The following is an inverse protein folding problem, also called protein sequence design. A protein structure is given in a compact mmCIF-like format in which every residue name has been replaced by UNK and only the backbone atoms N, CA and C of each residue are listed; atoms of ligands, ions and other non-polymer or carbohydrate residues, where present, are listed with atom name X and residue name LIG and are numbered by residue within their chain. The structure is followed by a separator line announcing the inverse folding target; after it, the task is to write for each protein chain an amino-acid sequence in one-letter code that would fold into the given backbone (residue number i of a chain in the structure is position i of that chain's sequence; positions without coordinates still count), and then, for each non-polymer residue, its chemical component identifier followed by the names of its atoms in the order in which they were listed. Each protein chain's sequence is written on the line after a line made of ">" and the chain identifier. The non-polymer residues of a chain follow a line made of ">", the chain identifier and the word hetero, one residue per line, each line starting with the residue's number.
data_IF_257102629425
#
_entry.id   IF_257102629425
#
_cell.length_a   1.000
_cell.length_b   1.000
_cell.length_c   1.000
_cell.angle_alpha   90.00
_cell.angle_beta   90.00
_cell.angle_gamma   90.00
#
_symmetry.space_group_name_H-M   'P 1'
#
loop_
_entity.id
_entity.type
_entity.pdbx_description
1 polymer ?
#
# COMPACT_ATOMS: atom_id res chain seq x y z
N UNK A 1 -17.56 34.67 1.48
CA UNK A 1 -17.57 33.67 1.88
C UNK A 1 -18.61 33.29 0.61
N UNK A 2 -19.14 33.98 -0.48
CA UNK A 2 -20.17 32.86 -1.46
C UNK A 2 -19.73 33.68 -2.42
N UNK A 3 -18.62 33.07 -3.48
CA UNK A 3 -18.10 33.52 -4.64
C UNK A 3 -17.25 32.80 -5.48
N UNK A 4 -16.52 31.95 -4.76
CA UNK A 4 -14.98 31.36 -5.52
C UNK A 4 -15.60 30.06 -6.59
N UNK A 5 -17.15 29.75 -5.95
CA UNK A 5 -17.42 28.22 -6.72
C UNK A 5 -18.43 28.61 -8.44
N UNK A 6 -18.05 30.04 -7.98
CA UNK A 6 -19.00 30.68 -9.53
C UNK A 6 -18.01 30.89 -10.70
N UNK A 7 -17.13 31.38 -10.49
CA UNK A 7 -15.78 31.97 -11.29
C UNK A 7 -15.19 30.90 -11.91
N UNK A 8 -14.70 29.79 -11.27
CA UNK A 8 -14.33 28.40 -11.94
C UNK A 8 -15.41 27.30 -12.12
N UNK A 9 -16.77 27.54 -12.12
CA UNK A 9 -17.80 26.42 -12.31
C UNK A 9 -17.20 25.46 -13.30
N UNK A 10 -17.11 26.07 -14.44
CA UNK A 10 -17.00 25.20 -15.42
C UNK A 10 -16.24 24.33 -15.19
N UNK A 11 -15.07 24.36 -14.55
CA UNK A 11 -14.00 23.79 -14.48
C UNK A 11 -13.96 22.61 -13.69
N UNK A 12 -14.11 23.07 -12.50
CA UNK A 12 -14.84 22.10 -11.00
C UNK A 12 -15.86 21.15 -11.50
N UNK A 13 -17.26 21.56 -12.55
CA UNK A 13 -18.32 20.85 -12.77
C UNK A 13 -17.67 19.49 -13.43
N UNK A 14 -16.76 20.03 -14.85
CA UNK A 14 -16.00 19.05 -15.90
C UNK A 14 -15.20 18.44 -15.25
N UNK A 15 -14.86 18.67 -13.74
CA UNK A 15 -13.70 17.66 -12.91
C UNK A 15 -14.79 16.33 -11.93
N UNK A 16 -15.64 16.97 -11.59
CA UNK A 16 -16.66 16.39 -11.02
C UNK A 16 -17.09 15.54 -12.05
N UNK A 17 -17.86 16.09 -12.82
CA UNK A 17 -18.59 14.92 -13.99
C UNK A 17 -17.41 14.29 -14.54
N UNK A 18 -16.04 14.47 -15.12
CA UNK A 18 -14.95 13.45 -15.10
C UNK A 18 -14.84 12.45 -14.04
N UNK A 19 -14.92 12.84 -12.94
CA UNK A 19 -14.61 11.90 -12.11
C UNK A 19 -15.96 10.55 -11.93
N UNK A 20 -17.11 11.38 -12.41
CA UNK A 20 -18.67 10.64 -12.47
C UNK A 20 -17.73 9.54 -13.43
N UNK A 21 -17.61 9.63 -14.86
CA UNK A 21 -17.56 8.98 -15.81
C UNK A 21 -16.38 7.89 -16.05
N UNK A 22 -14.78 8.60 -15.12
CA UNK A 22 -13.79 8.12 -14.93
C UNK A 22 -14.40 6.80 -14.16
N UNK A 23 -14.66 6.54 -13.09
CA UNK A 23 -15.66 5.64 -12.34
C UNK A 23 -16.55 4.66 -12.80
N UNK A 24 -17.30 4.78 -13.72
CA UNK A 24 -18.19 4.00 -14.37
C UNK A 24 -17.15 3.51 -15.44
N UNK A 25 -16.60 3.82 -16.19
CA UNK A 25 -15.35 3.56 -17.15
C UNK A 25 -14.49 1.97 -16.47
N UNK A 26 -13.83 2.49 -15.20
CA UNK A 26 -13.41 1.64 -14.77
C UNK A 26 -14.17 1.08 -13.85
N UNK A 27 -14.89 0.77 -13.73
CA UNK A 27 -15.74 -0.10 -13.02
C UNK A 27 -16.35 -1.04 -14.44
N UNK A 28 -16.51 -0.81 -15.79
CA UNK A 28 -16.76 -1.57 -16.59
C UNK A 28 -15.46 -2.44 -17.23
N UNK A 29 -14.55 -1.68 -17.09
CA UNK A 29 -13.03 -2.22 -17.31
C UNK A 29 -12.59 -3.21 -16.60
N UNK A 30 -13.18 -2.96 -14.86
CA UNK A 30 -12.69 -3.56 -13.80
C UNK A 30 -13.37 -5.12 -14.05
N UNK A 31 -14.80 -4.69 -14.04
CA UNK A 31 -15.87 -6.05 -14.55
C UNK A 31 -15.21 -7.10 -15.76
N UNK A 32 -14.94 -6.23 -16.49
CA UNK A 32 -14.47 -7.11 -17.92
C UNK A 32 -13.02 -7.79 -17.95
N UNK A 33 -12.19 -6.78 -16.81
CA UNK A 33 -10.81 -7.10 -16.82
C UNK A 33 -10.39 -8.29 -15.66
N UNK A 34 -11.58 -8.19 -14.85
CA UNK A 34 -11.39 -9.26 -13.65
C UNK A 34 -11.85 -10.45 -14.24
N UNK A 35 -12.80 -10.62 -15.27
CA UNK A 35 -12.94 -12.15 -15.74
C UNK A 35 -11.73 -12.45 -16.78
N UNK A 36 -10.46 -11.59 -17.20
CA UNK A 36 -9.83 -12.24 -17.93
C UNK A 36 -8.57 -12.47 -16.81
N UNK A 37 -8.44 -11.76 -15.46
CA UNK A 37 -7.64 -12.31 -14.66
C UNK A 37 -7.78 -13.12 -13.87
N UNK A 38 -9.17 -13.41 -13.54
CA UNK A 38 -9.30 -15.03 -12.96
C UNK A 38 -9.16 -16.22 -13.88
N UNK A 39 -9.19 -16.02 -15.25
CA UNK A 39 -8.73 -16.83 -16.15
C UNK A 39 -7.41 -17.57 -16.03
N UNK A 40 -7.04 -16.13 -16.16
CA UNK A 40 -4.93 -16.03 -15.43
C UNK A 40 -4.35 -16.88 -14.58
N UNK A 41 -5.22 -16.48 -13.51
CA UNK A 41 -5.53 -16.74 -12.28
C UNK A 41 -5.60 -18.61 -12.38
N UNK A 42 -6.38 -19.23 -13.03
CA UNK A 42 -6.62 -20.59 -13.06
C UNK A 42 -5.50 -21.59 -13.71
N UNK A 43 -4.46 -20.69 -14.55
CA UNK A 43 -3.67 -21.74 -15.06
C UNK A 43 -3.23 -22.72 -14.44
N UNK A 44 -2.43 -23.32 -14.24
CA UNK A 44 -1.78 -24.13 -13.17
C UNK A 44 -0.08 -23.61 -12.32
N UNK A 45 -0.13 -23.85 -11.12
CA UNK A 45 0.79 -23.17 -11.05
C UNK A 45 2.50 -23.66 -11.40
N UNK A 46 2.18 -24.94 -11.57
CA UNK A 46 3.72 -25.84 -12.10
C UNK A 46 4.26 -25.14 -13.54
N UNK A 47 3.43 -24.53 -13.69
CA UNK A 47 3.80 -23.29 -15.16
C UNK A 47 4.30 -22.36 -14.53
N UNK A 48 3.26 -21.69 -13.95
CA UNK A 48 3.24 -20.56 -13.57
C UNK A 48 4.36 -20.17 -13.09
N UNK A 49 4.85 -20.99 -11.62
CA UNK A 49 6.13 -20.52 -10.92
C UNK A 49 7.27 -20.38 -11.41
N UNK A 50 7.61 -21.01 -12.37
CA UNK A 50 8.87 -21.28 -13.10
C UNK A 50 9.18 -19.98 -14.26
N UNK A 51 8.25 -19.27 -14.84
CA UNK A 51 7.64 -18.33 -15.42
C UNK A 51 8.38 -17.12 -14.62
N UNK A 52 7.31 -16.86 -13.75
CA UNK A 52 7.62 -15.80 -12.73
C UNK A 52 9.26 -15.55 -12.34
N UNK A 53 9.84 -16.77 -12.14
CA UNK A 53 10.70 -16.75 -10.90
C UNK A 53 12.01 -17.00 -12.21
N UNK A 54 12.02 -16.97 -13.54
CA UNK A 54 12.89 -16.70 -14.60
C UNK A 54 12.68 -15.26 -15.06
N UNK A 55 10.98 -14.80 -14.85
CA UNK A 55 11.44 -13.43 -15.41
C UNK A 55 11.64 -12.46 -14.39
N UNK A 56 11.31 -12.77 -13.06
CA UNK A 56 11.81 -11.59 -12.27
C UNK A 56 13.14 -12.00 -11.78
N UNK A 57 13.84 -13.31 -12.16
CA UNK A 57 15.42 -13.37 -12.10
C UNK A 57 16.10 -12.30 -13.53
N UNK A 58 15.39 -12.53 -14.35
CA UNK A 58 16.15 -11.58 -15.69
C UNK A 58 15.36 -9.87 -15.63
N UNK A 59 14.37 -9.90 -15.09
CA UNK A 59 13.69 -8.22 -14.66
C UNK A 59 14.70 -7.66 -13.53
N UNK A 60 15.30 -7.96 -12.30
CA UNK A 60 16.05 -8.00 -11.58
C UNK A 60 17.46 -7.47 -12.04
N UNK A 61 17.97 -8.57 -12.54
CA UNK A 61 19.54 -8.38 -13.90
C UNK A 61 19.36 -7.41 -14.72
N UNK A 62 18.63 -7.01 -15.45
CA UNK A 62 18.55 -5.86 -16.50
C UNK A 62 18.26 -4.38 -16.10
N UNK A 63 17.73 -4.33 -14.78
CA UNK A 63 17.82 -2.88 -14.63
C UNK A 63 18.86 -2.26 -13.99
N UNK A 64 20.03 -3.16 -13.22
CA UNK A 64 21.48 -2.08 -12.67
C UNK A 64 22.42 -3.28 -13.46
N UNK A 65 22.44 -4.25 -13.80
CA UNK A 65 23.40 -5.18 -14.69
C UNK A 65 24.02 -5.76 -13.78
N UNK A 66 23.52 -5.33 -12.17
CA UNK A 66 24.40 -6.18 -11.13
C UNK A 66 24.06 -7.56 -10.62
N UNK A 67 24.82 -8.44 -10.39
CA UNK A 67 24.28 -9.66 -9.51
C UNK A 67 23.81 -9.46 -8.07
N UNK A 68 24.49 -8.65 -7.62
CA UNK A 68 23.44 -7.81 -6.43
C UNK A 68 22.45 -7.66 -5.96
N UNK A 69 21.62 -7.15 -7.24
CA UNK A 69 19.62 -7.22 -7.44
C UNK A 69 19.22 -8.88 -6.86
N UNK A 70 20.02 -9.90 -7.74
CA UNK A 70 19.37 -10.94 -8.06
C UNK A 70 19.43 -11.69 -6.45
N UNK A 71 20.72 -11.27 -5.66
CA UNK A 71 20.62 -11.97 -4.25
C UNK A 71 19.62 -11.09 -3.41
N UNK A 72 19.66 -9.98 -3.32
CA UNK A 72 18.53 -8.94 -3.10
C UNK A 72 16.92 -9.93 -3.36
N UNK A 73 16.57 -10.09 -4.53
CA UNK A 73 15.39 -10.35 -5.39
C UNK A 73 15.28 -11.96 -4.46
N UNK A 74 16.11 -12.54 -4.06
CA UNK A 74 16.27 -13.83 -4.04
C UNK A 74 15.45 -14.14 -2.35
N UNK A 75 16.55 -13.15 -1.75
CA UNK A 75 15.96 -13.17 -0.60
C UNK A 75 14.79 -12.65 0.12
N UNK A 76 14.56 -11.73 -1.00
CA UNK A 76 13.18 -11.21 -0.71
C UNK A 76 11.92 -12.44 -1.09
N UNK A 77 12.07 -13.11 -2.18
CA UNK A 77 11.73 -14.52 -2.63
C UNK A 77 11.43 -15.19 -1.51
N UNK A 78 12.20 -15.67 -0.73
CA UNK A 78 12.32 -16.55 0.70
C UNK A 78 11.39 -15.98 1.73
N UNK A 79 11.38 -14.12 1.43
CA UNK A 79 10.54 -13.85 2.58
C UNK A 79 9.57 -13.74 2.43
N UNK A 80 9.14 -13.63 1.05
CA UNK A 80 7.69 -13.77 0.51
C UNK A 80 6.86 -15.33 0.66
N UNK A 81 7.99 -16.06 0.67
CA UNK A 81 7.49 -17.49 0.86
C UNK A 81 6.78 -18.01 2.49
N UNK A 82 7.88 -17.19 3.27
CA UNK A 82 7.59 -17.26 4.94
C UNK A 82 6.03 -16.51 4.86
N UNK A 83 5.95 -15.20 4.36
CA UNK A 83 4.68 -14.50 4.24
C UNK A 83 3.22 -15.44 4.38
N UNK A 84 3.92 -15.98 2.89
CA UNK A 84 2.37 -16.88 2.53
C UNK A 84 2.61 -18.17 3.29
N UNK A 85 3.23 -18.53 4.17
CA UNK A 85 3.22 -19.54 5.26
C UNK A 85 2.55 -19.25 6.61
N UNK A 86 2.60 -17.82 6.48
CA UNK A 86 2.31 -17.07 8.01
C UNK A 86 0.58 -17.05 7.61
N UNK A 87 -0.19 -17.25 6.69
CA UNK A 87 -1.72 -16.88 5.59
C UNK A 87 -1.62 -14.94 5.87
N UNK A 88 -0.59 -14.65 5.64
CA UNK A 88 -0.63 -12.86 5.80
C UNK A 88 -1.56 -12.80 4.30
N UNK A 89 -2.04 -11.77 4.15
CA UNK A 89 -3.06 -11.36 3.36
C UNK A 89 -1.70 -10.87 2.10
N UNK A 90 -1.62 -11.29 0.95
CA UNK A 90 -1.42 -10.19 -0.17
C UNK A 90 -1.41 -8.43 0.21
N UNK A 91 -3.07 -8.62 -0.20
CA UNK A 91 -3.28 -7.13 -0.27
C UNK A 91 -2.63 -6.43 1.07
N UNK A 92 -2.96 -6.96 2.04
CA UNK A 92 -1.76 -5.98 3.48
C UNK A 92 -0.69 -5.81 3.35
N UNK A 93 0.21 -6.46 2.69
CA UNK A 93 1.63 -6.33 2.21
C UNK A 93 1.88 -5.57 1.67
N UNK A 94 0.85 -5.84 0.26
CA UNK A 94 0.88 -4.58 -0.90
C UNK A 94 0.38 -3.10 -0.19
N UNK A 95 -0.37 -3.20 0.67
CA UNK A 95 -1.07 -2.02 1.24
C UNK A 95 0.42 -1.36 1.94
N UNK A 96 1.26 -1.86 2.53
CA UNK A 96 2.26 -2.22 3.78
C UNK A 96 3.56 -1.06 2.91
N UNK A 97 3.66 -1.95 1.54
CA UNK A 97 4.80 -1.64 0.92
C UNK A 97 4.24 -0.22 0.51
N UNK A 98 2.98 -0.07 -0.18
CA UNK A 98 2.81 1.21 -0.65
C UNK A 98 2.60 2.44 0.31
N UNK A 99 2.30 2.26 1.53
CA UNK A 99 2.40 3.21 2.66
C UNK A 99 3.44 3.45 3.30
N UNK A 100 4.56 2.32 3.05
CA UNK A 100 5.77 2.53 3.88
C UNK A 100 6.50 4.17 3.74
N UNK A 101 7.07 4.06 2.34
CA UNK A 101 7.55 5.29 1.25
C UNK A 101 6.43 6.26 1.51
N UNK A 102 5.23 6.52 1.60
CA UNK A 102 4.65 7.63 1.65
C UNK A 102 4.67 7.91 2.96
N UNK A 103 4.43 7.35 4.12
CA UNK A 103 4.71 7.07 5.37
C UNK A 103 6.47 8.04 5.89
N UNK A 104 7.37 7.72 4.97
CA UNK A 104 8.71 7.81 5.32
C UNK A 104 9.08 9.05 4.77
N UNK A 105 8.53 9.36 3.66
CA UNK A 105 8.82 10.72 2.48
C UNK A 105 7.70 11.67 3.50
N UNK A 106 6.53 11.57 3.94
CA UNK A 106 6.02 12.27 4.56
C UNK A 106 6.86 12.77 6.11
N UNK A 107 7.45 11.93 6.67
CA UNK A 107 8.21 11.92 7.76
C UNK A 107 9.37 12.85 7.49
N UNK A 108 10.31 12.56 7.02
CA UNK A 108 11.27 13.07 6.29
C UNK A 108 10.94 14.58 5.60
N UNK A 109 9.82 14.98 4.92
CA UNK A 109 9.53 16.46 4.98
C UNK A 109 9.43 17.05 5.72
N UNK A 110 8.39 16.41 6.70
CA UNK A 110 7.87 16.87 7.83
C UNK A 110 9.58 17.54 8.33
N UNK A 111 10.57 16.43 8.63
CA UNK A 111 12.11 16.74 9.98
C UNK A 111 12.78 18.00 8.43
N UNK A 112 12.59 18.20 7.52
CA UNK A 112 13.45 18.90 7.00
C UNK A 112 12.78 20.01 6.92
N UNK A 113 11.68 20.42 7.10
CA UNK A 113 10.84 21.68 6.90
C UNK A 113 11.34 22.52 8.46
N UNK A 114 11.91 21.59 9.49
CA UNK A 114 11.89 21.87 10.82
C UNK A 114 13.63 21.74 11.18
N UNK A 115 14.52 22.05 10.39
CA UNK A 115 15.64 22.20 10.96
C UNK A 115 15.93 20.53 11.47
N UNK A 116 16.03 19.44 10.76
CA UNK A 116 16.10 18.43 11.74
C UNK A 116 16.11 17.98 13.05
N UNK A 117 15.07 19.03 13.77
CA UNK A 117 14.21 18.18 15.08
C UNK A 117 13.69 17.80 15.37
N UNK A 118 13.39 16.34 15.83
CA UNK A 118 12.69 15.76 15.97
C UNK A 118 11.44 16.11 17.30
N UNK A 119 11.96 17.15 17.76
CA UNK A 119 10.86 17.89 18.83
C UNK A 119 9.68 17.95 18.33
N UNK A 120 9.37 18.32 16.84
CA UNK A 120 8.31 18.82 15.72
C UNK A 120 7.36 18.32 16.26
N UNK A 121 7.67 16.49 16.54
CA UNK A 121 6.83 15.51 16.54
C UNK A 121 5.99 15.51 17.61
N UNK A 122 6.40 15.83 18.78
CA UNK A 122 6.21 16.01 20.57
C UNK A 122 5.66 17.73 20.19
N UNK A 123 5.90 18.42 19.91
CA UNK A 123 5.71 20.08 19.40
C UNK A 123 4.10 20.11 19.48
N UNK A 124 3.97 19.94 18.13
CA UNK A 124 2.49 20.12 17.21
C UNK A 124 1.10 19.33 18.15
N UNK A 125 0.63 19.41 19.39
CA UNK A 125 -0.65 19.00 19.65
C UNK A 125 -1.28 18.32 18.88
N UNK A 126 -1.72 18.84 17.62
CA UNK A 126 -2.13 17.77 16.91
C UNK A 126 -1.19 16.31 16.29
N UNK A 127 0.01 16.74 16.55
CA UNK A 127 1.49 15.01 15.54
C UNK A 127 0.91 14.61 17.48
N UNK A 128 1.15 14.91 18.51
CA UNK A 128 0.53 14.44 19.76
C UNK A 128 -0.90 13.33 19.65
N UNK A 129 -1.79 13.71 19.54
CA UNK A 129 -2.90 13.10 19.53
C UNK A 129 -3.47 12.02 18.31
N UNK A 130 -2.71 12.62 17.04
CA UNK A 130 -2.34 11.34 16.09
C UNK A 130 -1.41 10.30 16.15
N UNK A 131 0.23 10.75 17.09
CA UNK A 131 0.69 9.19 17.49
C UNK A 131 0.05 8.80 18.26
N UNK A 132 -0.96 9.29 19.26
CA UNK A 132 -1.40 8.70 20.76
C UNK A 132 -2.88 7.74 19.92
N UNK A 133 -3.74 8.07 18.95
CA UNK A 133 -4.46 7.17 18.41
C UNK A 133 -3.93 6.37 17.73
N UNK A 134 -2.97 6.51 16.93
CA UNK A 134 -1.77 5.41 16.07
C UNK A 134 -1.74 4.32 17.11
N UNK A 135 -0.76 4.54 17.95
CA UNK A 135 -0.51 3.84 19.18
C UNK A 135 -1.53 2.97 19.67
N UNK A 136 -2.89 3.56 19.67
CA UNK A 136 -4.13 3.17 20.41
C UNK A 136 -4.76 1.70 19.34
N UNK A 137 -4.99 1.75 17.98
CA UNK A 137 -5.11 1.63 16.68
C UNK A 137 -4.50 0.51 17.17
N UNK A 138 -2.65 0.35 16.63
CA UNK A 138 -2.03 -0.37 16.81
C UNK A 138 -2.19 -1.77 17.93
N UNK A 139 -2.36 -1.19 19.25
CA UNK A 139 -2.74 -2.17 20.55
C UNK A 139 -4.28 -2.10 20.44
N UNK A 140 -5.22 -1.85 19.75
CA UNK A 140 -6.64 -2.31 19.76
C UNK A 140 -6.93 -3.48 19.53
N UNK A 141 -6.48 -3.64 17.94
CA UNK A 141 -6.89 -5.30 17.79
C UNK A 141 -5.56 -6.71 18.68
N UNK A 142 -4.56 -6.24 19.41
CA UNK A 142 -3.97 -6.89 20.60
C UNK A 142 -4.76 -7.18 21.90
N UNK A 143 -5.37 -5.79 21.95
CA UNK A 143 -5.96 -5.94 23.38
C UNK A 143 -7.50 -6.34 23.14
N UNK A 144 -7.78 -6.73 21.91
CA UNK A 144 -9.28 -7.62 21.94
C UNK A 144 -9.25 -8.59 21.42
N UNK A 145 -7.93 -9.39 21.09
CA UNK A 145 -7.41 -10.83 20.91
C UNK A 145 -7.34 -10.89 21.92
N UNK A 146 -6.44 -10.60 23.27
CA UNK A 146 -6.31 -10.82 24.37
C UNK A 146 -7.30 -10.55 25.56
N UNK A 147 -9.00 -10.16 25.23
CA UNK A 147 -9.93 -10.08 26.08
C UNK A 147 -10.99 -11.67 25.58
N UNK A 148 -10.96 -11.48 24.31
CA UNK A 148 -11.45 -12.81 23.84
C UNK A 148 -11.16 -14.23 23.56
N UNK A 149 -9.88 -14.43 24.72
CA UNK A 149 -9.19 -15.34 24.43
C UNK A 149 -9.66 -16.25 26.31
N UNK A 150 -10.25 -14.65 26.99
CA UNK A 150 -10.35 -15.10 28.44
C UNK A 150 -11.75 -15.09 28.74
N UNK A 151 -12.87 -15.39 27.91
CA UNK A 151 -14.31 -15.57 28.29
C UNK A 151 -15.06 -16.86 26.85
N UNK A 152 -13.60 -17.51 26.97
CA UNK A 152 -13.90 -19.27 25.86
C UNK A 152 -13.16 -19.86 27.11
N UNK A 153 -12.79 -19.54 28.34
CA UNK A 153 -12.38 -20.31 29.53
C UNK A 153 -13.71 -20.70 30.69
#
# INVERSE_FOLDING_TARGET
>A
MRGSVTVHGKITYTFFAGFVIVNIFMLILGLFGSKLFAKVSGVSDSYLIPLIFSLSVIGSYAINNQMSDVWVMFVFGIIGYFVQKFELNSASIVLALILGPIGESGLRRSLILNHNSYSILFQSTVSKVLLLLTLFSLFSPIIMSKLKKRNKE
#
